data_IF_796351760282
#
_entry.id   IF_796351760282
#
_cell.length_a   1.000
_cell.length_b   1.000
_cell.length_c   1.000
_cell.angle_alpha   90.00
_cell.angle_beta   90.00
_cell.angle_gamma   90.00
#
_symmetry.space_group_name_H-M   'P 1'
#
loop_
_entity.id
_entity.type
_entity.pdbx_description
1 polymer ?
#
# COMPACT_ATOMS: atom_id res chain seq x y z
N UNK A 1 -24.41 10.23 35.38
CA UNK A 1 -24.99 10.23 34.19
C UNK A 1 -24.01 10.35 33.27
N UNK A 2 -22.87 9.62 33.09
CA UNK A 2 -22.17 9.85 31.70
C UNK A 2 -21.95 8.68 30.89
N UNK A 3 -22.83 7.32 31.16
CA UNK A 3 -22.90 6.38 30.33
C UNK A 3 -23.38 5.67 29.52
N UNK A 4 -24.54 6.77 28.98
CA UNK A 4 -25.12 6.38 27.68
C UNK A 4 -24.94 6.86 26.51
N UNK A 5 -23.63 8.15 26.30
CA UNK A 5 -23.65 8.10 25.48
C UNK A 5 -22.72 7.55 24.57
N UNK A 6 -22.34 5.93 24.95
CA UNK A 6 -21.63 5.55 23.98
C UNK A 6 -22.56 4.12 23.30
N UNK A 7 -24.36 3.77 23.24
CA UNK A 7 -24.80 3.39 22.52
C UNK A 7 -24.91 4.41 20.97
N UNK A 8 -23.96 4.50 20.49
CA UNK A 8 -23.96 5.19 19.50
C UNK A 8 -25.24 3.96 17.89
N UNK A 9 -26.44 4.96 17.99
CA UNK A 9 -27.95 4.19 17.11
C UNK A 9 -26.90 4.61 15.99
N UNK A 10 -27.10 3.72 14.74
CA UNK A 10 -26.15 4.11 13.26
C UNK A 10 -26.54 5.21 13.25
N UNK A 11 -25.96 6.33 13.32
CA UNK A 11 -26.23 7.91 13.01
C UNK A 11 -26.72 7.76 11.45
N UNK A 12 -27.85 7.94 10.93
CA UNK A 12 -28.58 8.30 9.67
C UNK A 12 -28.02 10.01 9.52
N UNK A 13 -27.12 9.42 8.31
CA UNK A 13 -26.92 10.91 7.61
C UNK A 13 -27.32 10.38 6.35
N UNK A 14 -27.05 11.76 5.86
CA UNK A 14 -27.44 11.98 4.55
C UNK A 14 -26.74 10.94 2.94
N UNK A 15 -25.76 10.15 3.62
CA UNK A 15 -25.44 8.72 2.86
C UNK A 15 -26.17 7.16 3.19
N UNK A 16 -26.71 7.28 4.26
CA UNK A 16 -27.51 6.45 4.62
C UNK A 16 -28.68 6.00 3.82
N UNK A 17 -29.40 7.46 3.18
CA UNK A 17 -30.88 7.71 2.32
C UNK A 17 -30.05 7.01 0.86
N UNK A 18 -28.87 7.02 0.62
CA UNK A 18 -28.68 6.67 -1.03
C UNK A 18 -28.73 5.30 -1.78
N UNK A 19 -29.36 4.51 -0.99
CA UNK A 19 -29.24 3.04 -1.75
C UNK A 19 -28.97 2.77 -2.91
N UNK A 20 -29.36 3.79 -3.63
CA UNK A 20 -29.32 3.54 -5.15
C UNK A 20 -27.62 4.09 -5.85
N UNK A 21 -27.66 4.90 -4.93
CA UNK A 21 -25.74 5.24 -5.27
C UNK A 21 -25.24 4.29 -4.23
N UNK A 22 -25.26 3.84 -3.50
CA UNK A 22 -24.32 2.71 -2.78
C UNK A 22 -24.29 1.51 -3.71
N UNK A 23 -25.27 1.11 -4.18
CA UNK A 23 -25.51 0.13 -5.40
C UNK A 23 -24.83 0.26 -6.90
N UNK A 24 -24.87 1.59 -7.20
CA UNK A 24 -23.81 1.95 -8.29
C UNK A 24 -22.38 1.89 -8.19
N UNK A 25 -22.29 2.39 -6.50
CA UNK A 25 -20.53 2.51 -6.65
C UNK A 25 -20.31 1.18 -6.65
N UNK A 26 -20.96 0.04 -5.63
CA UNK A 26 -20.43 -0.74 -5.94
C UNK A 26 -20.50 -1.58 -7.12
N UNK A 27 -20.62 -1.13 -7.93
CA UNK A 27 -21.36 -2.02 -9.52
C UNK A 27 -19.66 -1.25 -10.00
N UNK A 28 -19.12 -0.21 -9.48
CA UNK A 28 -18.37 0.24 -10.16
C UNK A 28 -16.90 -1.09 -9.71
N UNK A 29 -16.29 -1.55 -10.56
CA UNK A 29 -15.21 -2.52 -10.84
C UNK A 29 -13.94 -1.97 -11.53
N UNK A 30 -12.91 -2.43 -10.50
CA UNK A 30 -11.38 -1.93 -10.53
C UNK A 30 -10.94 -2.63 -12.12
N UNK A 31 -10.77 -2.03 -13.53
CA UNK A 31 -10.55 -2.15 -14.82
C UNK A 31 -9.21 -1.66 -14.91
N UNK A 32 -8.59 -2.41 -15.94
CA UNK A 32 -6.97 -1.92 -16.08
C UNK A 32 -7.22 -0.65 -16.84
N UNK A 33 -6.34 0.37 -16.78
CA UNK A 33 -6.75 1.86 -17.05
C UNK A 33 -5.44 1.91 -17.77
N UNK A 34 -5.36 3.00 -18.79
CA UNK A 34 -4.25 3.45 -19.58
C UNK A 34 -4.38 5.08 -19.53
N UNK A 35 -3.40 6.26 -19.45
CA UNK A 35 -4.08 7.51 -19.33
C UNK A 35 -2.66 7.68 -20.25
N UNK A 36 -2.57 8.39 -21.23
CA UNK A 36 -1.37 9.62 -21.92
C UNK A 36 -2.12 11.04 -21.77
N UNK A 37 -1.20 11.88 -22.11
CA UNK A 37 -0.89 13.14 -22.72
C UNK A 37 0.57 13.46 -23.56
N UNK A 38 0.72 12.42 -24.27
CA UNK A 38 1.81 12.52 -25.44
C UNK A 38 3.25 13.00 -24.80
N UNK A 39 3.03 12.85 -23.59
CA UNK A 39 4.88 13.12 -22.73
C UNK A 39 4.67 12.09 -21.54
N UNK A 40 3.85 11.54 -20.80
CA UNK A 40 3.48 10.86 -20.09
C UNK A 40 2.69 9.51 -20.60
N UNK A 41 2.48 8.68 -19.79
CA UNK A 41 1.83 7.30 -19.86
C UNK A 41 1.64 6.62 -18.63
N UNK A 42 0.37 6.76 -17.68
CA UNK A 42 -0.04 6.26 -17.19
C UNK A 42 -0.79 5.01 -16.85
N UNK A 43 -0.05 4.11 -16.58
CA UNK A 43 -0.86 2.60 -16.65
C UNK A 43 -1.18 2.36 -14.65
N UNK A 44 -2.92 1.62 -15.02
CA UNK A 44 -3.55 1.39 -13.68
C UNK A 44 -3.98 -0.03 -14.25
N UNK A 45 -3.47 -0.83 -13.46
CA UNK A 45 -3.52 -2.83 -14.04
C UNK A 45 -4.44 -2.69 -12.21
N UNK A 46 -5.60 -4.00 -12.57
CA UNK A 46 -6.24 -3.87 -11.39
C UNK A 46 -5.73 -5.15 -11.02
N UNK A 47 -5.03 -6.14 -11.22
CA UNK A 47 -4.35 -7.32 -11.24
C UNK A 47 -3.08 -7.47 -10.89
N UNK A 48 -2.43 -8.84 -10.02
CA UNK A 48 -1.24 -8.77 -10.12
C UNK A 48 -0.60 -9.34 -11.22
N UNK A 49 -1.22 -10.09 -12.44
CA UNK A 49 -0.98 -10.65 -13.47
C UNK A 49 -0.59 -9.48 -14.81
N UNK A 50 -1.68 -8.52 -14.97
CA UNK A 50 -1.76 -7.20 -15.60
C UNK A 50 -0.67 -6.51 -14.93
N UNK A 51 -0.24 -6.15 -13.98
CA UNK A 51 0.84 -5.29 -13.05
C UNK A 51 1.88 -6.00 -13.65
N UNK A 52 2.42 -7.45 -13.57
CA UNK A 52 3.80 -7.85 -13.90
C UNK A 52 4.25 -8.04 -15.29
N UNK A 53 3.27 -8.04 -16.45
CA UNK A 53 2.69 -7.78 -17.96
C UNK A 53 3.70 -6.42 -17.96
N UNK A 54 2.79 -5.37 -17.40
CA UNK A 54 3.49 -3.99 -17.54
C UNK A 54 5.07 -3.65 -17.33
N UNK A 55 5.02 -4.50 -16.30
CA UNK A 55 6.51 -3.94 -15.18
C UNK A 55 7.51 -5.04 -16.62
N UNK A 56 6.95 -5.83 -17.01
CA UNK A 56 8.38 -6.54 -18.14
C UNK A 56 8.30 -5.96 -19.36
N UNK A 57 7.10 -5.07 -20.10
CA UNK A 57 7.26 -4.47 -21.02
C UNK A 57 7.69 -2.94 -21.27
N UNK A 58 7.87 -2.48 -19.73
CA UNK A 58 8.49 -1.02 -19.16
C UNK A 58 8.91 -1.17 -17.96
N UNK A 59 10.12 -1.84 -18.26
CA UNK A 59 11.38 -2.20 -17.18
C UNK A 59 11.56 -1.20 -16.46
N UNK A 60 11.98 0.31 -17.08
CA UNK A 60 11.97 1.63 -16.57
C UNK A 60 11.16 2.17 -16.13
N UNK A 61 10.00 2.06 -15.89
CA UNK A 61 8.51 2.35 -15.43
C UNK A 61 8.40 2.81 -13.63
N UNK A 62 8.52 3.92 -13.71
CA UNK A 62 8.35 4.40 -12.08
C UNK A 62 7.07 3.53 -11.37
N UNK A 63 7.01 2.70 -10.78
CA UNK A 63 5.97 1.51 -9.92
C UNK A 63 5.56 2.67 -9.15
N UNK A 64 4.47 3.09 -8.50
CA UNK A 64 3.57 3.59 -7.44
C UNK A 64 2.50 3.10 -7.33
N UNK A 65 1.93 3.47 -5.65
CA UNK A 65 1.06 2.55 -5.11
C UNK A 65 0.81 4.10 -4.49
N UNK A 66 1.50 4.11 -2.73
CA UNK A 66 0.32 5.53 -1.96
C UNK A 66 1.09 6.72 -2.59
N UNK A 67 2.33 6.54 -3.72
CA UNK A 67 2.93 7.93 -3.90
C UNK A 67 3.74 8.96 -3.51
N UNK A 68 3.46 9.02 -2.21
CA UNK A 68 4.20 9.42 -0.74
C UNK A 68 5.91 9.88 -1.05
N UNK A 69 6.58 9.10 -1.45
CA UNK A 69 8.13 9.75 -1.89
C UNK A 69 8.50 9.69 -3.56
N UNK A 70 7.50 9.14 -4.30
CA UNK A 70 7.40 9.21 -5.77
C UNK A 70 6.92 10.78 -6.09
N UNK A 71 6.04 11.30 -5.41
CA UNK A 71 5.55 12.81 -5.39
C UNK A 71 6.25 13.72 -5.29
N UNK A 72 7.38 13.37 -4.42
CA UNK A 72 8.54 14.92 -3.72
C UNK A 72 9.34 14.77 -5.10
N UNK A 73 9.51 13.64 -6.32
CA UNK A 73 10.33 14.14 -7.28
C UNK A 73 9.88 15.17 -7.76
N UNK A 74 8.35 14.58 -8.34
CA UNK A 74 7.51 16.23 -8.82
C UNK A 74 7.10 17.23 -8.25
N UNK A 75 6.84 17.06 -7.46
CA UNK A 75 6.68 18.51 -6.44
C UNK A 75 7.66 19.46 -6.04
N UNK A 76 9.21 18.71 -5.62
CA UNK A 76 10.25 19.13 -5.22
C UNK A 76 11.27 19.45 -6.37
N UNK A 77 11.64 18.47 -7.29
CA UNK A 77 12.60 18.19 -8.48
C UNK A 77 12.09 18.43 -9.63
N UNK A 78 10.77 18.42 -9.58
CA UNK A 78 10.09 19.40 -11.44
C UNK A 78 10.47 17.95 -12.19
N UNK A 79 10.24 16.53 -11.62
CA UNK A 79 10.80 15.94 -12.69
C UNK A 79 9.24 15.58 -13.33
N UNK A 80 9.52 15.29 -14.82
CA UNK A 80 8.12 14.47 -15.42
C UNK A 80 9.32 13.24 -15.33
N UNK A 81 7.81 12.73 -14.82
CA UNK A 81 8.29 10.86 -14.85
C UNK A 81 7.37 10.48 -16.07
N UNK A 82 7.86 9.56 -17.25
CA UNK A 82 7.37 9.63 -18.55
C UNK A 82 6.78 8.19 -18.23
N UNK A 83 6.73 7.63 -17.79
CA UNK A 83 6.41 6.12 -18.14
C UNK A 83 5.63 5.32 -16.24
N UNK A 84 5.09 5.42 -15.80
CA UNK A 84 4.45 5.26 -14.48
C UNK A 84 3.03 4.07 -14.30
N UNK A 85 3.65 2.94 -13.50
CA UNK A 85 2.74 1.99 -13.20
C UNK A 85 2.02 2.26 -11.99
N UNK A 86 0.70 2.36 -11.54
CA UNK A 86 0.42 2.53 -10.04
C UNK A 86 -0.88 1.19 -10.18
N UNK A 87 -0.18 0.21 -8.81
CA UNK A 87 -0.48 -0.69 -8.60
C UNK A 87 -1.45 -0.80 -7.72
N UNK A 88 -1.85 0.51 -7.10
CA UNK A 88 -2.56 0.93 -5.84
C UNK A 88 -4.20 0.43 -5.75
N UNK A 89 -4.10 0.04 -6.73
CA UNK A 89 -5.90 -0.68 -7.25
C UNK A 89 -5.59 -2.23 -6.88
N UNK A 90 -4.65 -3.05 -6.66
CA UNK A 90 -4.27 -4.33 -6.49
C UNK A 90 -4.77 -4.52 -5.07
N UNK A 91 -6.22 -5.30 -4.55
CA UNK A 91 -6.20 -5.62 -3.76
C UNK A 91 -5.60 -7.11 -3.30
N UNK A 92 -4.91 -7.72 -3.90
CA UNK A 92 -4.27 -9.14 -3.52
C UNK A 92 -2.91 -8.68 -2.84
N UNK A 93 -2.37 -7.36 -3.14
CA UNK A 93 -1.32 -6.93 -2.64
C UNK A 93 -1.09 -6.01 -1.34
N UNK A 94 -2.53 -5.73 -0.87
CA UNK A 94 -3.02 -4.85 0.40
C UNK A 94 -3.22 -6.05 1.13
N UNK A 95 -3.84 -7.12 1.31
CA UNK A 95 -3.99 -8.12 2.12
C UNK A 95 -3.35 -8.27 3.41
N UNK A 96 -3.59 -8.38 4.61
CA UNK A 96 -2.90 -8.58 5.86
C UNK A 96 -3.50 -10.00 6.56
N UNK A 97 -2.57 -10.96 6.79
CA UNK A 97 -2.88 -12.46 7.44
C UNK A 97 -2.63 -12.73 8.31
N UNK A 98 -2.82 -14.04 8.89
CA UNK A 98 -1.66 -14.56 10.24
C UNK A 98 -2.07 -16.00 9.66
N UNK A 99 -1.00 -16.78 9.95
CA UNK A 99 -1.68 -18.39 9.96
C UNK A 99 -0.48 -18.57 11.31
N UNK A 100 -0.33 -19.79 11.71
CA UNK A 100 -0.15 -20.75 12.55
C UNK A 100 1.64 -20.24 13.30
N UNK A 101 1.94 -20.03 12.06
CA UNK A 101 3.84 -19.65 12.23
C UNK A 101 3.84 -18.22 11.32
N UNK A 102 3.23 -17.38 10.99
CA UNK A 102 3.39 -16.09 10.20
C UNK A 102 2.26 -15.27 10.03
N UNK A 103 3.09 -14.16 10.20
CA UNK A 103 1.88 -13.25 9.90
C UNK A 103 2.18 -12.55 8.47
N UNK A 104 1.37 -12.47 7.47
CA UNK A 104 1.43 -12.08 6.07
C UNK A 104 0.99 -10.99 6.02
N UNK A 105 1.93 -9.92 5.59
CA UNK A 105 1.57 -8.39 5.25
C UNK A 105 1.67 -8.20 3.44
N UNK A 106 1.23 -8.02 2.80
CA UNK A 106 0.50 -7.53 1.34
C UNK A 106 1.81 -6.11 1.49
N UNK A 107 2.42 -5.91 -0.20
CA UNK A 107 3.87 -4.67 0.02
C UNK A 107 2.68 -3.69 -0.46
N UNK A 108 1.44 -3.56 -0.56
CA UNK A 108 0.43 -2.47 -1.07
C UNK A 108 -0.38 -2.57 0.32
N UNK A 109 -0.24 -2.89 1.52
CA UNK A 109 -0.98 -2.86 3.00
C UNK A 109 -0.71 -1.40 3.14
N UNK A 110 -1.27 -0.70 3.56
CA UNK A 110 -1.21 0.84 3.99
C UNK A 110 -0.41 0.86 5.44
N UNK A 111 0.46 1.34 5.63
CA UNK A 111 1.28 1.67 7.24
C UNK A 111 -0.37 1.91 8.27
N UNK A 112 -1.07 2.27 8.12
CA UNK A 112 -1.95 2.93 9.50
C UNK A 112 -2.86 1.38 9.15
N UNK A 113 -3.01 0.63 7.78
CA UNK A 113 -3.55 -0.64 8.25
C UNK A 113 -3.11 -2.28 8.91
N UNK A 114 -1.41 -1.70 8.75
CA UNK A 114 -0.52 -2.46 9.64
C UNK A 114 -0.10 -2.26 11.01
N UNK A 115 -0.55 -0.59 11.36
CA UNK A 115 -0.69 -0.12 12.30
C UNK A 115 -1.93 -1.03 13.49
N UNK A 116 -3.08 -0.60 13.17
CA UNK A 116 -4.09 -1.37 13.27
C UNK A 116 -3.95 -2.80 13.81
N UNK A 117 -3.83 -3.36 12.65
CA UNK A 117 -3.20 -5.07 12.68
C UNK A 117 -2.43 -5.28 14.21
N UNK A 118 -1.34 -4.18 13.73
CA UNK A 118 -0.12 -4.88 14.99
C UNK A 118 -0.61 -4.68 16.21
N UNK A 119 -1.33 -3.85 16.57
CA UNK A 119 -1.97 -3.26 17.77
C UNK A 119 -1.60 -4.19 19.25
N UNK A 120 -2.51 -5.48 19.34
CA UNK A 120 -2.27 -6.38 20.01
C UNK A 120 -1.19 -7.21 19.70
N UNK A 121 -1.06 -7.64 18.58
CA UNK A 121 0.06 -8.72 18.13
C UNK A 121 1.46 -8.55 18.06
N UNK A 122 1.83 -7.44 17.36
CA UNK A 122 3.12 -6.73 17.40
C UNK A 122 3.30 -5.50 18.15
N UNK A 123 3.37 -4.81 19.53
CA UNK A 123 3.12 -3.81 20.24
C UNK A 123 3.97 -2.93 19.86
N UNK A 124 5.20 -3.39 20.08
CA UNK A 124 6.92 -2.51 19.29
C UNK A 124 6.36 -1.92 17.64
N UNK A 125 5.57 -2.77 17.10
CA UNK A 125 5.37 -2.38 15.63
C UNK A 125 4.56 -1.39 15.72
N UNK A 126 3.90 -1.72 16.28
CA UNK A 126 2.35 -0.67 16.61
C UNK A 126 2.74 0.96 17.06
N UNK A 127 3.58 0.85 18.08
CA UNK A 127 4.38 1.93 19.06
C UNK A 127 5.30 2.65 17.91
N UNK A 128 6.00 2.05 16.91
CA UNK A 128 6.69 2.62 16.10
C UNK A 128 5.39 3.64 15.14
N UNK A 129 4.94 2.87 14.78
CA UNK A 129 3.74 2.76 13.49
C UNK A 129 2.66 4.39 14.01
N UNK A 130 2.70 4.20 15.17
CA UNK A 130 1.87 5.34 16.16
C UNK A 130 2.77 6.74 15.65
N UNK A 131 3.92 6.78 15.79
CA UNK A 131 4.60 8.20 15.77
C UNK A 131 5.51 8.71 14.45
N UNK A 132 4.82 7.06 13.49
CA UNK A 132 5.56 7.46 11.83
C UNK A 132 4.81 8.53 11.32
N UNK A 133 4.77 9.53 11.11
CA UNK A 133 4.09 10.56 9.85
C UNK A 133 2.50 11.20 10.54
N UNK A 134 1.74 11.93 10.11
CA UNK A 134 0.43 11.98 10.24
C UNK A 134 -0.20 10.91 9.58
N UNK A 135 -1.58 10.48 10.04
CA UNK A 135 -2.61 9.50 9.82
C UNK A 135 -2.93 9.45 7.97
N UNK A 136 -2.60 10.62 7.43
CA UNK A 136 -3.28 10.60 6.30
C UNK A 136 -1.30 10.34 5.59
N UNK A 137 -0.36 10.39 5.81
CA UNK A 137 0.33 9.88 5.16
C UNK A 137 0.54 8.19 5.78
N UNK A 138 0.12 7.54 6.66
CA UNK A 138 0.03 6.15 7.23
C UNK A 138 -1.12 5.61 6.36
N UNK A 139 -2.17 6.52 5.58
CA UNK A 139 -3.10 5.61 5.00
C UNK A 139 -2.77 5.35 3.33
N UNK A 140 -1.96 6.06 3.11
CA UNK A 140 -1.43 6.41 1.31
C UNK A 140 -0.02 5.29 1.39
N UNK A 141 0.78 6.00 2.48
CA UNK A 141 2.36 4.88 2.34
C UNK A 141 1.84 3.53 2.38
N UNK A 142 2.22 2.65 1.57
CA UNK A 142 2.63 1.28 1.51
C UNK A 142 3.88 0.78 2.16
N UNK A 143 3.81 -0.74 3.01
CA UNK A 143 4.92 -1.30 3.17
C UNK A 143 5.68 -1.53 2.29
N UNK A 144 5.46 -1.52 1.13
CA UNK A 144 6.23 -2.11 -0.40
C UNK A 144 6.89 -0.48 -0.77
N UNK A 145 5.89 0.71 -0.79
CA UNK A 145 6.60 1.86 -1.05
C UNK A 145 8.09 2.11 -0.06
N UNK A 146 7.33 2.32 1.10
CA UNK A 146 8.57 2.57 2.41
C UNK A 146 9.65 1.62 2.14
N UNK A 147 9.91 0.00 1.91
CA UNK A 147 10.94 -0.25 1.11
C UNK A 147 11.52 -0.57 0.09
N UNK A 148 10.81 0.17 -0.60
CA UNK A 148 11.30 0.33 -2.29
C UNK A 148 12.07 1.76 -2.57
N UNK A 149 11.04 2.54 -1.84
CA UNK A 149 12.35 3.66 -1.88
C UNK A 149 13.54 3.84 -0.73
N UNK A 150 13.98 2.18 -0.27
CA UNK A 150 15.06 2.13 0.55
C UNK A 150 15.59 3.39 1.20
N UNK A 151 15.20 4.45 1.64
CA UNK A 151 15.72 5.53 2.40
C UNK A 151 16.35 5.05 3.41
N UNK A 152 17.75 5.69 3.91
CA UNK A 152 18.91 5.28 4.82
C UNK A 152 18.32 5.36 6.35
N UNK A 153 17.21 6.36 6.41
CA UNK A 153 16.39 6.36 7.54
C UNK A 153 15.36 6.00 7.74
N UNK A 154 14.53 5.01 6.65
CA UNK A 154 13.27 4.50 6.60
C UNK A 154 13.20 3.69 8.04
N UNK A 155 11.93 3.72 8.87
CA UNK A 155 11.74 3.29 10.10
C UNK A 155 11.39 1.74 10.11
N UNK A 156 10.81 1.52 8.66
CA UNK A 156 10.40 -0.01 9.29
C UNK A 156 11.58 -1.02 8.76
N UNK A 157 12.22 -0.91 7.96
CA UNK A 157 13.15 -1.34 7.87
C UNK A 157 13.63 -2.23 9.49
N UNK A 158 14.53 -1.56 10.01
CA UNK A 158 15.40 -2.41 11.29
C UNK A 158 14.33 -2.89 11.96
N UNK A 159 13.28 -2.81 12.02
CA UNK A 159 11.71 -4.05 12.77
C UNK A 159 11.82 -4.77 11.88
N UNK A 160 11.56 -4.62 10.88
CA UNK A 160 11.14 -5.96 10.12
C UNK A 160 12.89 -7.15 9.55
N UNK A 161 13.87 -6.34 10.38
CA UNK A 161 15.44 -7.10 10.56
C UNK A 161 15.55 -7.80 11.61
N UNK A 162 14.95 -7.10 12.91
CA UNK A 162 15.13 -7.54 14.18
C UNK A 162 13.24 -8.83 14.29
N UNK A 163 12.76 -8.81 13.46
CA UNK A 163 11.79 -9.80 13.06
C UNK A 163 12.33 -10.82 12.41
N UNK A 164 13.28 -10.66 11.72
CA UNK A 164 13.97 -11.68 11.22
C UNK A 164 12.43 -11.84 9.58
N UNK A 165 12.08 -11.19 9.10
CA UNK A 165 11.17 -10.70 8.30
C UNK A 165 11.29 -11.31 7.03
N UNK A 166 10.67 -12.38 5.99
CA UNK A 166 10.65 -12.72 4.93
C UNK A 166 10.13 -11.83 3.58
N UNK A 167 11.26 -11.52 3.26
CA UNK A 167 10.61 -10.73 1.74
C UNK A 167 10.17 -11.78 0.11
N UNK A 168 9.12 -11.91 -0.21
CA UNK A 168 8.35 -12.93 -0.82
C UNK A 168 8.48 -11.65 -2.18
N UNK A 169 9.02 -12.05 -3.18
CA UNK A 169 9.49 -11.12 -4.50
C UNK A 169 8.82 -12.10 -5.33
N UNK A 170 7.61 -11.73 -6.14
CA UNK A 170 7.13 -12.20 -6.92
C UNK A 170 7.77 -11.89 -8.53
N UNK A 171 7.90 -12.63 -9.54
CA UNK A 171 8.71 -12.85 -11.19
C UNK A 171 8.38 -13.36 -11.82
N UNK A 172 8.42 -13.10 -13.24
CA UNK A 172 8.16 -14.65 -14.25
C UNK A 172 8.32 -16.06 -13.72
N UNK A 173 9.37 -16.46 -13.09
CA UNK A 173 9.63 -17.21 -12.74
C UNK A 173 8.88 -17.90 -11.20
N UNK A 174 8.19 -17.02 -10.89
CA UNK A 174 7.54 -17.75 -10.12
C UNK A 174 8.22 -16.62 -8.54
N UNK A 175 8.19 -17.07 -7.37
CA UNK A 175 8.17 -16.03 -6.25
C UNK A 175 9.41 -16.28 -5.76
N UNK A 176 10.56 -15.50 -5.15
CA UNK A 176 11.36 -16.05 -4.16
C UNK A 176 11.56 -15.28 -2.65
N UNK A 177 12.11 -16.14 -1.66
CA UNK A 177 12.05 -15.48 -0.71
C UNK A 177 13.48 -14.65 -0.35
N UNK A 178 13.78 -13.71 0.32
CA UNK A 178 14.65 -13.27 0.84
C UNK A 178 14.94 -12.82 2.58
N UNK A 179 15.53 -13.29 2.80
CA UNK A 179 15.70 -12.22 4.43
C UNK A 179 15.89 -11.24 4.92
N UNK A 180 15.13 -10.42 5.20
CA UNK A 180 15.31 -8.82 5.40
C UNK A 180 16.49 -7.98 5.40
N UNK A 181 17.60 -8.88 5.77
CA UNK A 181 19.18 -8.25 6.08
C UNK A 181 19.85 -8.71 4.96
N UNK A 182 19.07 -9.03 4.11
CA UNK A 182 19.44 -9.15 2.56
C UNK A 182 19.41 -8.52 1.53
N UNK A 183 18.06 -8.03 1.58
CA UNK A 183 17.16 -6.80 0.48
C UNK A 183 17.23 -5.94 0.85
N UNK A 184 18.24 -5.06 1.91
CA UNK A 184 18.64 -3.86 1.28
C UNK A 184 20.29 -3.95 1.36
N UNK A 185 20.62 -3.18 0.53
CA UNK A 185 22.47 -3.16 0.62
C UNK A 185 22.70 -1.61 1.15
#
# INVERSE_FOLDING_TARGET
MLLKALERKKARDQFSEQAEVKKMLAGIHANNKKLSNGIQVYHKPSRKQSALQLIQKYPKATIVAGATDVALRVTKNHEVIPEIIDIGDIDELKAISANKNHYIIGAGASLESIKAFSKEKLPSLYKMLAVFGSKQIRQLATLGGNLGSASPIGDTTPVLIALKAIIVIGGKKGARKVPMHEFIL
#
